data_IF_361537837642
#
_entry.id   IF_361537837642
#
_cell.length_a   1.000
_cell.length_b   1.000
_cell.length_c   1.000
_cell.angle_alpha   90.00
_cell.angle_beta   90.00
_cell.angle_gamma   90.00
#
_symmetry.space_group_name_H-M   'P 1'
#
loop_
_entity.id
_entity.type
_entity.pdbx_description
1 polymer ?
#
# COMPACT_ATOMS: atom_id res chain seq x y z
N UNK A 1 -60.58 -133.50 -82.04
CA UNK A 1 -60.34 -134.50 -82.79
C UNK A 1 -58.75 -134.69 -83.11
N UNK A 2 -58.34 -135.94 -83.15
CA UNK A 2 -56.89 -136.39 -82.93
C UNK A 2 -55.97 -136.47 -84.02
N UNK A 3 -54.74 -135.97 -84.50
CA UNK A 3 -53.99 -136.55 -85.32
C UNK A 3 -52.75 -135.21 -85.34
N UNK A 4 -51.96 -135.55 -84.87
CA UNK A 4 -50.42 -136.32 -85.21
C UNK A 4 -49.50 -135.88 -86.77
N UNK A 5 -48.35 -135.36 -86.45
CA UNK A 5 -47.16 -135.76 -86.55
C UNK A 5 -46.66 -135.58 -88.48
N UNK A 6 -45.72 -134.99 -88.38
CA UNK A 6 -44.32 -134.95 -89.17
C UNK A 6 -44.71 -134.16 -90.25
N UNK A 7 -43.59 -133.43 -90.73
CA UNK A 7 -42.30 -133.54 -92.02
C UNK A 7 -40.95 -132.19 -91.82
N UNK A 8 -40.31 -133.01 -92.05
CA UNK A 8 -38.74 -132.27 -92.36
C UNK A 8 -38.81 -130.81 -93.39
N UNK A 9 -38.27 -129.79 -93.30
CA UNK A 9 -36.98 -128.72 -93.63
C UNK A 9 -36.09 -128.02 -92.99
N UNK A 10 -35.22 -127.62 -93.07
CA UNK A 10 -34.13 -126.61 -92.98
C UNK A 10 -33.91 -125.66 -91.73
N UNK A 11 -32.29 -125.60 -91.90
CA UNK A 11 -32.03 -124.73 -91.33
C UNK A 11 -31.17 -123.18 -91.88
N UNK A 12 -31.98 -122.09 -91.12
CA UNK A 12 -31.03 -120.59 -91.20
C UNK A 12 -30.71 -119.67 -90.48
N UNK A 13 -30.19 -119.34 -89.94
CA UNK A 13 -29.93 -117.95 -88.80
C UNK A 13 -29.61 -116.49 -89.67
N UNK A 14 -30.26 -115.47 -89.47
CA UNK A 14 -30.03 -114.38 -89.92
C UNK A 14 -30.30 -113.30 -88.49
N UNK A 15 -29.21 -112.49 -88.30
CA UNK A 15 -28.81 -111.36 -87.49
C UNK A 15 -29.24 -110.04 -88.30
N UNK A 16 -30.00 -109.57 -87.18
CA UNK A 16 -30.04 -107.87 -86.87
C UNK A 16 -29.21 -107.44 -86.80
N UNK A 17 -28.84 -106.14 -87.31
CA UNK A 17 -27.92 -105.24 -87.21
C UNK A 17 -28.90 -103.85 -87.07
N UNK A 18 -28.48 -102.44 -85.99
CA UNK A 18 -29.33 -101.59 -86.35
C UNK A 18 -28.17 -100.42 -86.34
N UNK A 19 -28.11 -99.89 -88.00
CA UNK A 19 -27.32 -98.56 -88.12
C UNK A 19 -28.11 -97.37 -87.87
N UNK A 20 -27.38 -96.67 -87.43
CA UNK A 20 -27.35 -95.43 -87.43
C UNK A 20 -26.79 -94.61 -88.83
N UNK A 21 -27.60 -93.55 -88.89
CA UNK A 21 -27.13 -92.84 -90.75
C UNK A 21 -26.09 -91.90 -90.03
N UNK A 22 -24.87 -92.12 -90.92
CA UNK A 22 -23.68 -91.35 -91.06
C UNK A 22 -24.00 -89.71 -91.27
N UNK A 23 -24.76 -89.34 -91.47
CA UNK A 23 -25.04 -88.07 -91.16
C UNK A 23 -25.15 -87.36 -89.36
N UNK A 24 -25.98 -88.04 -89.29
CA UNK A 24 -26.16 -87.61 -87.71
C UNK A 24 -25.04 -87.58 -86.86
N UNK A 25 -24.28 -88.75 -87.14
CA UNK A 25 -23.05 -89.56 -86.43
C UNK A 25 -22.56 -87.95 -86.54
N UNK A 26 -22.15 -87.35 -87.48
CA UNK A 26 -20.85 -86.22 -88.07
C UNK A 26 -21.77 -85.09 -87.53
N UNK A 27 -22.89 -84.93 -87.14
CA UNK A 27 -23.15 -83.81 -86.79
C UNK A 27 -23.25 -83.56 -84.64
N UNK A 28 -23.57 -85.13 -84.42
CA UNK A 28 -23.25 -85.02 -82.95
C UNK A 28 -22.00 -84.69 -82.66
N UNK A 29 -20.77 -85.53 -83.95
CA UNK A 29 -19.47 -84.94 -83.24
C UNK A 29 -18.78 -83.70 -83.52
N UNK A 30 -19.72 -82.97 -83.91
CA UNK A 30 -19.49 -81.73 -84.51
C UNK A 30 -19.73 -81.01 -83.03
N UNK A 31 -20.92 -81.17 -82.85
CA UNK A 31 -21.68 -80.06 -81.55
C UNK A 31 -20.82 -80.96 -80.07
N UNK A 32 -20.32 -82.42 -80.19
CA UNK A 32 -19.60 -82.36 -79.02
C UNK A 32 -18.02 -81.78 -79.23
N UNK A 33 -17.51 -81.52 -79.96
CA UNK A 33 -16.47 -80.56 -80.38
C UNK A 33 -16.43 -78.78 -80.21
N UNK A 34 -17.49 -78.53 -80.58
CA UNK A 34 -18.24 -77.38 -80.11
C UNK A 34 -18.38 -76.94 -78.18
N UNK A 35 -19.16 -78.26 -78.10
CA UNK A 35 -19.53 -78.52 -76.29
C UNK A 35 -17.89 -78.35 -75.59
N UNK A 36 -17.36 -78.60 -76.26
CA UNK A 36 -15.68 -79.02 -75.63
C UNK A 36 -14.92 -78.00 -75.28
N UNK A 37 -15.22 -77.48 -76.33
CA UNK A 37 -14.41 -75.86 -76.95
C UNK A 37 -15.10 -74.84 -75.87
N UNK A 38 -16.78 -74.77 -75.82
CA UNK A 38 -17.12 -73.90 -74.56
C UNK A 38 -16.78 -73.96 -73.33
N UNK A 39 -16.43 -75.43 -72.71
CA UNK A 39 -16.17 -75.65 -71.78
C UNK A 39 -14.83 -75.50 -71.21
N UNK A 40 -14.19 -75.16 -72.22
CA UNK A 40 -13.13 -75.05 -71.90
C UNK A 40 -12.72 -73.73 -71.49
N UNK A 41 -13.69 -72.60 -72.67
CA UNK A 41 -13.73 -71.41 -72.33
C UNK A 41 -14.39 -70.59 -71.06
N UNK A 42 -15.52 -71.47 -70.71
CA UNK A 42 -16.09 -71.31 -69.65
C UNK A 42 -14.75 -71.51 -68.13
N UNK A 43 -14.26 -72.61 -68.51
CA UNK A 43 -13.52 -73.09 -67.44
C UNK A 43 -11.97 -72.01 -67.35
N UNK A 44 -11.56 -71.51 -68.29
CA UNK A 44 -10.73 -70.43 -67.93
C UNK A 44 -11.25 -68.93 -67.48
N UNK A 45 -12.26 -68.58 -67.69
CA UNK A 45 -13.36 -67.65 -67.48
C UNK A 45 -13.42 -67.24 -65.71
N UNK A 46 -14.17 -68.95 -65.49
CA UNK A 46 -14.08 -69.09 -63.96
C UNK A 46 -13.06 -68.98 -63.45
N UNK A 47 -11.68 -69.69 -63.94
CA UNK A 47 -10.77 -69.31 -63.27
C UNK A 47 -10.08 -67.95 -63.20
N UNK A 48 -10.12 -67.10 -63.84
CA UNK A 48 -9.63 -65.90 -64.36
C UNK A 48 -10.80 -65.09 -63.42
N UNK A 49 -11.81 -65.45 -63.01
CA UNK A 49 -12.95 -64.59 -62.39
C UNK A 49 -12.66 -64.78 -60.41
N UNK A 50 -12.04 -65.98 -60.47
CA UNK A 50 -11.73 -66.44 -59.07
C UNK A 50 -10.13 -65.64 -58.81
N UNK A 51 -9.21 -65.30 -59.63
CA UNK A 51 -7.76 -64.91 -59.40
C UNK A 51 -8.72 -63.20 -59.29
N UNK A 52 -9.37 -62.76 -59.97
CA UNK A 52 -10.00 -61.40 -60.04
C UNK A 52 -10.49 -61.09 -58.37
N UNK A 53 -11.66 -61.88 -58.31
CA UNK A 53 -11.90 -62.16 -56.73
C UNK A 53 -10.77 -62.58 -55.82
N UNK A 54 -10.37 -62.90 -55.68
CA UNK A 54 -8.48 -62.76 -54.99
C UNK A 54 -8.28 -61.79 -54.54
N UNK A 55 -8.44 -60.70 -55.79
CA UNK A 55 -7.33 -59.68 -55.72
C UNK A 55 -8.15 -58.52 -54.94
N UNK A 56 -9.43 -58.48 -55.39
CA UNK A 56 -10.55 -57.48 -54.93
C UNK A 56 -10.55 -57.93 -53.25
N UNK A 57 -10.87 -58.97 -52.75
CA UNK A 57 -10.45 -59.63 -51.45
C UNK A 57 -9.59 -58.90 -50.64
N UNK A 58 -8.04 -58.56 -51.36
CA UNK A 58 -6.75 -58.38 -50.42
C UNK A 58 -6.91 -56.98 -50.33
N UNK A 59 -7.07 -56.31 -51.90
CA UNK A 59 -7.48 -55.09 -51.73
C UNK A 59 -8.65 -53.92 -50.81
N UNK A 60 -9.65 -54.96 -50.71
CA UNK A 60 -10.87 -54.58 -49.33
C UNK A 60 -10.28 -54.69 -48.37
N UNK A 61 -9.14 -56.33 -47.88
CA UNK A 61 -8.81 -56.32 -46.64
C UNK A 61 -7.80 -55.18 -45.94
N UNK A 62 -7.23 -54.38 -47.23
CA UNK A 62 -5.69 -53.42 -47.27
C UNK A 62 -7.28 -51.93 -46.89
N UNK A 63 -7.69 -51.61 -47.81
CA UNK A 63 -8.56 -50.89 -47.10
C UNK A 63 -9.60 -50.49 -46.04
N UNK A 64 -9.86 -51.65 -45.82
CA UNK A 64 -9.95 -51.87 -44.18
C UNK A 64 -9.47 -51.32 -43.04
N UNK A 65 -7.78 -52.07 -43.16
CA UNK A 65 -6.62 -51.65 -42.49
C UNK A 65 -6.55 -50.38 -42.39
N UNK A 66 -6.48 -49.92 -43.71
CA UNK A 66 -6.13 -48.18 -43.17
C UNK A 66 -7.38 -47.59 -43.21
N UNK A 67 -8.59 -47.61 -43.18
CA UNK A 67 -9.83 -46.66 -42.69
C UNK A 67 -9.57 -47.06 -41.24
N UNK A 68 -9.04 -48.36 -40.56
CA UNK A 68 -8.98 -48.34 -39.09
C UNK A 68 -7.91 -47.67 -38.67
N UNK A 69 -6.65 -47.60 -39.15
CA UNK A 69 -5.97 -46.29 -38.74
C UNK A 69 -6.21 -45.26 -39.18
N UNK A 70 -6.87 -44.93 -39.56
CA UNK A 70 -7.34 -42.88 -39.89
C UNK A 70 -8.12 -42.94 -39.05
N UNK A 71 -9.17 -43.45 -38.58
CA UNK A 71 -9.82 -43.68 -37.74
C UNK A 71 -9.66 -43.81 -36.64
N UNK A 72 -8.66 -44.13 -36.13
CA UNK A 72 -7.36 -44.04 -34.90
C UNK A 72 -6.86 -42.61 -34.95
N UNK A 73 -6.23 -42.14 -35.88
CA UNK A 73 -5.76 -41.11 -36.15
C UNK A 73 -6.33 -40.02 -35.85
N UNK A 74 -8.00 -40.08 -35.95
CA UNK A 74 -8.79 -38.73 -35.95
C UNK A 74 -9.44 -38.75 -34.50
N UNK A 75 -9.26 -39.93 -33.93
CA UNK A 75 -9.48 -39.92 -32.46
C UNK A 75 -8.66 -39.19 -32.15
N UNK A 76 -7.49 -39.35 -31.59
CA UNK A 76 -6.05 -39.12 -31.48
C UNK A 76 -6.04 -37.04 -31.52
N UNK A 77 -6.23 -36.85 -32.67
CA UNK A 77 -6.21 -35.63 -33.33
C UNK A 77 -7.25 -34.92 -32.06
N UNK A 78 -8.44 -35.65 -32.36
CA UNK A 78 -9.86 -35.00 -31.37
C UNK A 78 -9.40 -34.84 -29.77
N UNK A 79 -8.75 -35.59 -28.84
CA UNK A 79 -8.26 -35.80 -27.65
C UNK A 79 -7.09 -34.67 -27.45
N UNK A 80 -6.72 -33.89 -28.91
CA UNK A 80 -5.68 -32.71 -28.42
C UNK A 80 -6.17 -31.72 -28.64
N UNK A 81 -7.22 -31.47 -29.18
CA UNK A 81 -8.07 -30.38 -29.84
C UNK A 81 -8.33 -30.25 -28.41
N UNK A 82 -9.14 -31.22 -27.54
CA UNK A 82 -10.17 -31.00 -26.44
C UNK A 82 -9.22 -30.41 -25.00
N UNK A 83 -7.61 -31.22 -25.08
CA UNK A 83 -6.62 -31.07 -24.51
C UNK A 83 -6.25 -29.45 -24.72
N UNK A 84 -6.33 -29.11 -25.77
CA UNK A 84 -5.95 -27.43 -25.73
C UNK A 84 -6.92 -26.23 -25.74
N UNK A 85 -7.79 -26.92 -26.12
CA UNK A 85 -9.21 -25.75 -25.44
C UNK A 85 -9.56 -25.83 -24.13
N UNK A 86 -9.18 -26.95 -23.34
CA UNK A 86 -9.13 -27.15 -22.01
C UNK A 86 -8.20 -26.49 -21.01
N UNK A 87 -6.97 -26.12 -21.79
CA UNK A 87 -5.86 -25.60 -21.26
C UNK A 87 -6.25 -24.49 -21.81
N UNK A 88 -6.27 -23.45 -22.43
CA UNK A 88 -6.40 -22.26 -23.23
C UNK A 88 -7.53 -21.45 -22.49
N UNK A 89 -8.64 -21.91 -21.75
CA UNK A 89 -9.72 -22.51 -20.85
C UNK A 89 -9.43 -21.78 -19.69
N UNK A 90 -8.40 -22.66 -19.18
CA UNK A 90 -8.11 -22.60 -17.58
C UNK A 90 -6.65 -21.10 -17.56
N UNK A 91 -6.02 -20.89 -18.85
CA UNK A 91 -5.05 -19.84 -18.72
C UNK A 91 -5.62 -18.43 -19.48
N UNK A 92 -6.90 -18.36 -19.84
CA UNK A 92 -7.84 -17.37 -19.62
C UNK A 92 -8.52 -17.08 -17.81
N UNK A 93 -8.93 -17.66 -17.07
CA UNK A 93 -9.30 -17.85 -16.38
C UNK A 93 -8.51 -17.66 -15.00
N UNK A 94 -7.36 -17.83 -15.49
CA UNK A 94 -5.75 -17.21 -14.66
C UNK A 94 -5.73 -15.94 -14.76
N UNK A 95 -5.92 -15.32 -16.38
CA UNK A 95 -6.02 -13.76 -16.32
C UNK A 95 -7.01 -13.34 -16.10
N UNK A 96 -8.08 -13.73 -15.90
CA UNK A 96 -9.48 -12.65 -15.47
C UNK A 96 -9.05 -12.87 -13.90
N UNK A 97 -8.73 -13.94 -13.23
CA UNK A 97 -8.54 -13.56 -11.67
C UNK A 97 -7.39 -12.45 -11.46
N UNK A 98 -6.14 -12.89 -12.38
CA UNK A 98 -5.61 -11.45 -12.22
C UNK A 98 -5.84 -10.46 -12.51
N UNK A 99 -6.71 -9.68 -13.38
CA UNK A 99 -7.32 -8.70 -13.37
C UNK A 99 -8.39 -8.12 -12.51
N UNK A 100 -8.89 -9.06 -11.60
CA UNK A 100 -9.24 -8.81 -10.45
C UNK A 100 -8.73 -8.17 -8.77
N UNK A 101 -7.20 -8.59 -9.07
CA UNK A 101 -6.40 -8.71 -7.77
C UNK A 101 -5.69 -6.55 -7.99
N UNK A 102 -5.58 -6.37 -9.26
CA UNK A 102 -5.08 -4.88 -9.45
C UNK A 102 -6.39 -3.74 -8.67
N UNK A 103 -7.86 -4.43 -8.85
CA UNK A 103 -8.67 -3.34 -8.49
C UNK A 103 -8.43 -3.21 -7.08
N UNK A 104 -8.44 -3.83 -6.34
CA UNK A 104 -8.55 -3.41 -4.79
C UNK A 104 -7.07 -3.06 -4.33
N UNK A 105 -5.88 -3.45 -5.03
CA UNK A 105 -4.54 -2.58 -4.67
C UNK A 105 -4.82 -0.92 -5.11
N UNK A 106 -5.53 -1.45 -6.15
CA UNK A 106 -5.40 0.42 -6.26
C UNK A 106 -6.53 1.44 -5.76
N UNK A 107 -7.59 0.67 -4.93
CA UNK A 107 -8.49 1.64 -3.93
C UNK A 107 -7.55 1.41 -2.34
N UNK A 108 -7.08 0.32 -2.51
CA UNK A 108 -6.11 0.40 -0.92
C UNK A 108 -4.46 1.66 -1.09
N UNK A 109 -4.31 1.42 -2.21
CA UNK A 109 -3.20 2.63 -3.03
C UNK A 109 -3.25 3.95 -2.61
N UNK A 110 -4.96 4.10 -3.38
CA UNK A 110 -5.80 5.43 -3.72
C UNK A 110 -6.27 5.90 -1.78
N UNK A 111 -6.31 4.68 -1.47
CA UNK A 111 -6.80 5.26 -0.25
C UNK A 111 -5.43 6.07 0.94
N UNK A 112 -4.34 5.36 0.77
CA UNK A 112 -3.08 5.40 1.15
C UNK A 112 -2.57 6.88 0.83
N UNK A 113 -2.74 6.82 -0.88
CA UNK A 113 -2.19 8.38 -1.34
C UNK A 113 -3.09 9.71 -0.73
N UNK A 114 -4.56 9.26 -0.57
CA UNK A 114 -5.29 10.05 0.04
C UNK A 114 -4.93 10.11 1.73
N UNK A 115 -4.46 9.59 2.01
CA UNK A 115 -4.41 10.03 3.73
C UNK A 115 -2.56 10.03 3.61
N UNK A 116 -1.69 10.42 2.68
CA UNK A 116 -0.73 10.33 2.87
C UNK A 116 -0.67 12.10 2.49
N UNK A 117 -1.97 12.02 1.38
CA UNK A 117 -1.69 13.92 0.87
C UNK A 117 -2.66 14.97 2.03
N UNK A 118 -3.08 14.35 2.78
CA UNK A 118 -3.57 14.97 4.07
C UNK A 118 -2.89 15.41 4.60
N UNK A 119 -2.03 14.69 4.83
CA UNK A 119 -0.67 14.12 6.28
C UNK A 119 -0.31 15.85 5.70
N UNK A 120 0.47 15.73 4.22
CA UNK A 120 1.57 16.18 3.74
C UNK A 120 1.21 17.55 3.77
N UNK A 121 -0.84 18.08 3.79
CA UNK A 121 -1.19 19.13 4.02
C UNK A 121 -0.62 19.94 4.97
N UNK A 122 -1.07 18.89 6.37
CA UNK A 122 -0.88 19.08 7.51
C UNK A 122 0.35 19.50 8.14
N UNK A 123 1.42 18.69 7.60
CA UNK A 123 2.77 18.85 7.65
C UNK A 123 3.11 20.75 7.41
N UNK A 124 2.25 20.82 6.07
CA UNK A 124 3.05 22.41 5.44
C UNK A 124 2.20 23.35 6.42
N UNK A 125 1.00 22.78 7.04
CA UNK A 125 0.53 23.73 7.79
C UNK A 125 0.68 24.24 8.60
N UNK A 126 1.61 22.93 9.34
CA UNK A 126 2.35 23.74 11.07
C UNK A 126 3.78 24.11 10.40
N UNK A 127 3.93 23.41 9.41
CA UNK A 127 5.85 24.25 8.92
C UNK A 127 5.49 25.76 8.69
N UNK A 128 4.12 26.59 8.38
CA UNK A 128 3.64 27.67 8.09
C UNK A 128 4.23 28.30 9.49
N UNK A 129 2.95 27.51 10.28
CA UNK A 129 2.52 28.09 11.95
C UNK A 129 3.86 28.32 12.86
N UNK A 130 4.85 27.42 12.27
CA UNK A 130 6.31 27.41 12.78
C UNK A 130 6.96 28.94 12.46
N UNK A 131 7.02 28.72 11.08
CA UNK A 131 7.54 30.17 10.72
C UNK A 131 7.23 31.29 11.23
N UNK A 132 5.79 31.06 11.38
CA UNK A 132 4.75 32.35 11.78
C UNK A 132 5.60 32.55 13.22
N UNK A 133 5.35 31.77 14.27
CA UNK A 133 6.05 31.48 15.92
C UNK A 133 7.28 32.30 15.59
N UNK A 134 7.88 31.36 15.04
CA UNK A 134 9.33 32.14 15.11
C UNK A 134 9.61 33.58 14.67
N UNK A 135 9.21 33.94 13.99
CA UNK A 135 9.13 35.35 13.12
C UNK A 135 8.89 36.08 13.97
N UNK A 136 7.42 35.72 14.71
CA UNK A 136 6.81 36.58 15.86
C UNK A 136 7.74 36.64 17.40
N UNK A 137 8.10 35.28 17.47
CA UNK A 137 9.16 35.88 18.86
C UNK A 137 10.64 36.34 18.26
N UNK A 138 11.33 36.43 17.16
CA UNK A 138 12.04 37.28 16.80
C UNK A 138 11.99 38.77 16.30
N UNK A 139 10.65 38.92 16.41
CA UNK A 139 10.66 40.27 16.31
C UNK A 139 10.41 40.63 17.58
N UNK A 140 9.68 39.75 19.14
CA UNK A 140 9.54 40.71 20.29
C UNK A 140 11.33 40.53 20.48
N UNK A 141 11.93 39.64 20.72
CA UNK A 141 13.52 39.74 21.03
C UNK A 141 13.85 41.53 20.31
N UNK A 142 13.77 41.24 19.33
CA UNK A 142 14.35 42.96 18.51
C UNK A 142 13.79 43.65 19.18
N UNK A 143 12.14 44.08 19.57
CA UNK A 143 11.96 45.31 20.23
C UNK A 143 12.09 45.22 21.23
N UNK A 144 12.20 44.18 21.75
CA UNK A 144 12.95 44.26 23.53
C UNK A 144 14.27 44.63 23.61
N UNK A 145 15.40 44.26 22.72
CA UNK A 145 16.44 44.60 22.77
C UNK A 145 16.64 46.14 22.41
N UNK A 146 16.02 46.54 21.44
CA UNK A 146 15.90 47.68 20.90
C UNK A 146 15.25 48.78 22.47
N UNK A 147 14.44 48.66 22.66
CA UNK A 147 13.72 49.45 23.68
C UNK A 147 14.63 49.40 24.90
N UNK A 148 15.24 47.85 25.26
CA UNK A 148 16.55 47.88 26.62
C UNK A 148 17.27 48.95 26.20
N UNK A 149 18.08 48.69 25.01
CA UNK A 149 19.50 49.46 24.21
C UNK A 149 20.11 49.72 25.17
N UNK A 150 21.56 49.81 25.16
CA UNK A 150 22.46 50.30 26.01
C UNK A 150 22.67 50.85 28.02
N UNK A 151 21.27 49.50 28.41
CA UNK A 151 21.29 49.27 30.11
C UNK A 151 22.49 48.32 29.44
N UNK A 152 23.80 47.85 30.53
CA UNK A 152 24.71 47.28 30.60
C UNK A 152 24.35 45.92 30.71
N UNK A 153 24.61 45.41 29.61
CA UNK A 153 24.42 44.27 29.52
C UNK A 153 24.60 42.91 29.96
N UNK A 154 25.29 43.06 31.32
CA UNK A 154 25.54 42.35 32.52
C UNK A 154 24.57 42.35 33.48
N UNK A 155 23.80 43.02 33.45
CA UNK A 155 22.21 42.94 34.39
C UNK A 155 21.07 42.81 33.89
N UNK A 156 20.59 42.24 32.18
CA UNK A 156 19.62 41.72 31.81
C UNK A 156 20.07 40.66 29.93
N UNK A 157 19.33 39.98 30.13
CA UNK A 157 19.88 39.33 30.04
C UNK A 157 18.50 38.23 28.58
N UNK A 158 18.00 38.45 27.75
CA UNK A 158 17.03 38.01 26.62
C UNK A 158 17.58 36.84 25.72
N UNK A 159 17.19 35.44 26.29
CA UNK A 159 17.26 34.39 25.47
C UNK A 159 15.59 33.86 24.93
N UNK A 160 15.72 33.09 24.20
CA UNK A 160 14.89 32.25 23.45
C UNK A 160 15.09 31.01 23.45
N UNK A 161 13.97 30.12 24.03
CA UNK A 161 14.30 28.89 24.61
C UNK A 161 12.96 28.47 23.80
N UNK A 162 12.97 26.92 23.46
CA UNK A 162 11.84 26.45 22.83
C UNK A 162 10.73 27.03 21.98
N UNK A 163 11.00 28.08 21.71
CA UNK A 163 9.77 29.51 21.06
C UNK A 163 9.26 30.15 22.21
N UNK A 164 9.88 30.14 23.17
CA UNK A 164 9.65 30.71 24.88
C UNK A 164 10.55 32.00 24.60
N UNK A 165 10.05 33.21 24.73
CA UNK A 165 10.91 34.17 25.51
C UNK A 165 11.25 34.46 26.78
N UNK A 166 12.54 34.58 26.85
CA UNK A 166 13.06 34.65 28.41
C UNK A 166 13.66 36.34 28.89
N UNK A 167 13.01 37.12 29.71
CA UNK A 167 13.96 38.13 29.94
C UNK A 167 14.29 38.42 31.02
N UNK A 168 16.07 37.72 31.31
CA UNK A 168 16.46 37.62 32.82
C UNK A 168 17.11 38.46 32.96
N UNK A 169 16.40 39.39 34.37
CA UNK A 169 16.82 40.72 35.17
C UNK A 169 17.60 40.57 36.33
N UNK A 170 18.72 40.79 36.39
CA UNK A 170 19.51 40.88 37.70
C UNK A 170 18.72 41.94 38.81
N UNK A 171 18.58 40.73 40.31
CA UNK A 171 17.63 41.19 41.02
C UNK A 171 18.32 42.38 41.87
N UNK A 172 19.94 42.57 41.76
CA UNK A 172 20.54 43.51 42.33
C UNK A 172 20.43 45.14 41.37
N UNK A 173 19.93 45.19 40.35
CA UNK A 173 18.94 45.85 39.47
C UNK A 173 17.82 46.48 39.86
N UNK A 174 17.00 45.28 40.33
CA UNK A 174 15.39 45.23 40.79
C UNK A 174 15.05 45.55 41.94
N UNK A 175 16.00 45.27 42.82
CA UNK A 175 15.58 45.36 44.32
C UNK A 175 16.62 45.74 45.49
N UNK A 176 16.79 46.05 46.28
CA UNK A 176 17.60 46.39 47.30
C UNK A 176 18.38 44.90 48.11
N UNK A 177 19.09 44.92 48.57
CA UNK A 177 19.84 43.62 49.01
C UNK A 177 18.65 43.40 50.81
N UNK A 178 18.66 42.03 49.90
CA UNK A 178 17.71 41.14 50.36
C UNK A 178 15.86 41.87 51.29
N UNK A 179 15.83 42.61 50.38
CA UNK A 179 14.87 43.54 50.10
C UNK A 179 13.58 42.84 49.11
N UNK A 180 12.11 43.21 49.04
CA UNK A 180 11.27 43.09 47.75
C UNK A 180 10.83 44.58 47.06
N UNK A 181 11.50 45.69 47.76
CA UNK A 181 11.67 46.88 47.30
C UNK A 181 12.44 47.30 46.36
N UNK A 182 11.35 47.54 45.37
CA UNK A 182 11.84 48.30 43.98
C UNK A 182 12.73 49.48 43.86
N UNK A 183 13.99 49.67 42.91
CA UNK A 183 14.66 50.37 42.63
C UNK A 183 14.01 51.54 42.15
N UNK A 184 14.60 52.82 42.17
CA UNK A 184 13.82 53.55 41.15
C UNK A 184 14.89 53.80 39.47
N UNK A 185 15.83 53.20 39.53
CA UNK A 185 16.38 52.20 37.78
C UNK A 185 15.76 51.14 38.01
N UNK A 186 15.17 50.05 38.36
CA UNK A 186 14.45 49.37 37.95
C UNK A 186 13.05 49.50 37.11
N UNK A 187 12.24 50.80 38.02
CA UNK A 187 11.16 51.03 37.28
C UNK A 187 11.49 52.05 35.96
N UNK A 188 12.79 52.23 35.53
CA UNK A 188 12.78 52.71 34.26
C UNK A 188 12.83 51.42 33.35
N UNK A 189 13.55 50.24 33.75
CA UNK A 189 14.14 49.34 33.30
C UNK A 189 12.56 48.45 32.84
N UNK A 190 12.16 48.09 33.74
CA UNK A 190 10.42 47.64 33.82
C UNK A 190 9.61 48.75 32.93
N UNK A 191 9.67 49.85 32.76
CA UNK A 191 8.73 51.32 31.89
C UNK A 191 8.91 50.49 30.09
N UNK A 192 10.34 50.31 30.13
CA UNK A 192 10.84 50.21 28.61
C UNK A 192 10.22 48.72 28.19
N UNK A 193 10.59 47.42 29.33
CA UNK A 193 9.69 46.32 29.03
C UNK A 193 7.88 46.41 28.51
N UNK A 194 7.56 47.23 29.89
CA UNK A 194 6.27 47.28 29.94
C UNK A 194 5.44 47.94 28.33
N UNK A 195 6.39 49.02 28.08
CA UNK A 195 6.08 49.64 26.50
C UNK A 195 5.93 48.35 25.49
N UNK A 196 7.19 47.60 25.43
CA UNK A 196 7.13 46.29 24.40
C UNK A 196 6.24 45.39 24.57
N UNK A 197 5.68 45.10 26.01
CA UNK A 197 4.45 44.31 26.24
C UNK A 197 3.36 44.90 26.26
N UNK A 198 3.11 45.94 26.19
CA UNK A 198 1.47 46.64 26.03
C UNK A 198 1.28 47.29 24.16
N UNK A 199 2.49 46.61 23.54
CA UNK A 199 1.57 46.58 21.88
C UNK A 199 2.25 45.55 21.46
N UNK A 200 1.88 44.20 22.39
CA UNK A 200 1.46 43.02 22.33
C UNK A 200 0.50 42.57 23.44
N UNK A 201 -1.07 42.72 23.14
CA UNK A 201 -1.78 42.85 23.99
C UNK A 201 -2.55 41.21 24.60
N UNK A 202 -2.40 40.82 22.60
CA UNK A 202 -2.61 39.42 23.24
C UNK A 202 -1.64 38.16 23.67
N UNK A 203 -0.59 38.64 24.10
CA UNK A 203 0.14 38.29 24.97
C UNK A 203 0.05 37.78 26.49
N UNK A 204 0.42 36.89 26.80
CA UNK A 204 0.53 36.25 28.56
C UNK A 204 1.55 36.54 28.77
N UNK A 205 1.92 36.75 30.26
CA UNK A 205 3.53 37.07 30.50
C UNK A 205 3.73 36.41 32.12
N UNK A 206 4.75 35.71 32.40
CA UNK A 206 4.62 35.23 33.94
C UNK A 206 6.10 35.83 34.21
N UNK A 207 5.71 36.30 35.48
CA UNK A 207 7.01 36.64 36.32
C UNK A 207 7.35 35.87 37.25
N UNK A 208 8.96 35.51 36.89
CA UNK A 208 9.41 34.18 37.86
C UNK A 208 10.57 35.15 38.97
N UNK A 209 10.24 34.87 40.19
CA UNK A 209 11.32 35.23 41.31
C UNK A 209 12.17 33.85 41.67
N UNK A 210 13.48 33.95 41.54
CA UNK A 210 14.15 33.63 41.96
C UNK A 210 15.54 34.32 43.10
N UNK A 211 15.67 33.12 43.80
CA UNK A 211 17.01 33.25 44.66
C UNK A 211 18.17 32.77 44.15
N UNK A 212 19.17 32.86 45.52
CA UNK A 212 20.41 31.93 45.42
C UNK A 212 20.18 31.24 46.55
N UNK A 213 21.08 30.00 46.42
CA UNK A 213 21.50 28.86 48.05
C UNK A 213 21.41 29.78 49.37
N UNK A 214 21.44 30.84 49.51
CA UNK A 214 21.78 31.35 50.78
C UNK A 214 20.00 31.41 51.85
N UNK A 215 20.01 30.42 52.64
CA UNK A 215 19.10 30.69 53.45
C UNK A 215 18.66 32.00 53.39
N UNK A 216 17.38 33.09 53.23
CA UNK A 216 16.54 33.86 54.00
C UNK A 216 17.11 34.04 55.12
N UNK A 217 17.80 35.36 55.95
CA UNK A 217 18.22 35.53 57.33
C UNK A 217 17.22 36.75 57.63
N UNK A 218 16.56 37.28 56.69
CA UNK A 218 15.48 38.18 57.27
C UNK A 218 14.33 38.25 58.64
N UNK A 219 13.70 39.27 58.97
CA UNK A 219 12.85 39.25 59.88
C UNK A 219 11.04 39.63 59.49
N UNK A 220 10.56 39.11 59.87
CA UNK A 220 9.11 39.65 59.16
C UNK A 220 8.08 38.45 58.48
N UNK A 221 7.27 38.95 57.74
CA UNK A 221 6.71 37.59 57.18
C UNK A 221 6.90 36.90 56.22
N UNK A 222 7.91 37.25 55.64
CA UNK A 222 9.18 36.35 55.05
C UNK A 222 9.51 35.04 55.41
N UNK A 223 8.92 34.08 55.90
CA UNK A 223 9.43 33.03 56.08
C UNK A 223 11.01 31.97 55.79
N UNK A 224 11.25 31.99 54.15
CA UNK A 224 11.71 31.17 53.61
C UNK A 224 12.17 32.36 52.27
N UNK A 225 13.40 31.56 51.31
CA UNK A 225 13.71 31.65 49.78
C UNK A 225 12.41 31.78 49.25
N UNK A 226 11.22 30.70 48.89
CA UNK A 226 10.19 30.99 48.11
C UNK A 226 9.62 32.10 48.76
N UNK A 227 9.07 32.60 49.87
CA UNK A 227 8.34 33.49 50.08
C UNK A 227 8.91 34.92 49.69
N UNK A 228 10.28 35.19 49.40
CA UNK A 228 11.15 36.21 49.16
C UNK A 228 10.54 35.73 47.59
N UNK A 229 11.07 35.16 47.03
CA UNK A 229 10.84 34.58 45.69
C UNK A 229 9.70 35.79 44.99
N UNK A 230 8.84 35.04 45.70
CA UNK A 230 6.84 35.20 45.32
C UNK A 230 6.63 36.74 45.65
N UNK A 231 7.28 37.23 46.86
CA UNK A 231 6.99 38.16 47.08
C UNK A 231 7.82 39.67 46.09
N UNK A 232 8.77 38.89 45.88
CA UNK A 232 9.78 40.22 44.43
C UNK A 232 9.00 39.84 42.86
N UNK A 233 7.95 38.58 42.70
CA UNK A 233 7.58 38.75 41.36
C UNK A 233 6.25 39.28 41.72
N UNK A 234 5.05 39.04 42.93
CA UNK A 234 4.13 40.02 42.53
C UNK A 234 4.51 41.40 43.01
N UNK A 235 5.62 41.63 43.49
CA UNK A 235 6.03 42.97 43.23
C UNK A 235 6.53 44.22 41.68
N UNK A 236 6.88 43.46 41.38
CA UNK A 236 7.00 43.66 40.01
C UNK A 236 6.00 43.33 39.19
N UNK A 237 4.78 42.39 39.21
CA UNK A 237 3.57 42.61 38.50
C UNK A 237 2.40 43.72 39.06
N UNK A 238 2.90 44.27 40.26
CA UNK A 238 1.86 45.14 40.86
C UNK A 238 2.50 46.59 40.09
N UNK A 239 3.86 46.82 39.78
CA UNK A 239 4.39 47.91 39.19
C UNK A 239 4.16 47.79 37.92
N UNK A 240 4.21 46.94 37.30
CA UNK A 240 3.92 46.74 35.86
C UNK A 240 2.24 46.99 35.66
N UNK A 241 1.45 46.67 36.54
CA UNK A 241 0.13 47.18 36.62
C UNK A 241 -0.43 48.48 36.88
N UNK A 242 0.33 48.81 38.17
CA UNK A 242 -0.23 49.80 38.64
C UNK A 242 0.08 51.73 37.87
N UNK A 243 1.27 50.83 37.57
CA UNK A 243 2.41 52.40 36.95
C UNK A 243 2.17 52.22 35.32
N UNK A 244 2.44 50.84 34.83
CA UNK A 244 2.41 50.99 33.31
C UNK A 244 1.37 50.27 32.45
N UNK A 245 -0.07 50.12 33.56
CA UNK A 245 -1.52 49.54 32.92
C UNK A 245 -1.59 48.90 32.07
N UNK A 246 -0.30 47.53 32.54
CA UNK A 246 -0.52 46.00 31.88
C UNK A 246 -1.96 45.62 32.41
N UNK A 247 -2.35 44.85 31.42
CA UNK A 247 -3.69 44.11 31.96
C UNK A 247 -3.73 42.80 33.00
N UNK A 248 -4.28 43.30 34.09
CA UNK A 248 -3.17 41.85 35.09
C UNK A 248 -3.97 40.41 34.93
N UNK A 249 -4.81 40.57 33.72
CA UNK A 249 -5.56 39.37 33.41
C UNK A 249 -4.03 38.49 32.22
N UNK A 250 -4.01 39.32 32.14
CA UNK A 250 -2.39 38.83 31.06
C UNK A 250 -1.23 38.47 31.51
N UNK A 251 -0.98 38.37 33.38
CA UNK A 251 0.23 38.23 34.24
C UNK A 251 0.07 37.57 34.92
N UNK A 252 1.28 36.62 35.48
CA UNK A 252 0.86 35.71 36.24
C UNK A 252 2.53 35.99 37.26
N UNK A 253 2.10 35.68 38.36
CA UNK A 253 3.15 35.88 39.55
C UNK A 253 3.61 34.75 40.10
N UNK A 254 4.96 34.03 40.03
CA UNK A 254 5.39 32.80 40.18
C UNK A 254 6.82 32.81 41.20
N UNK A 255 6.61 32.43 42.25
CA UNK A 255 8.10 32.38 42.42
C UNK A 255 8.82 31.12 42.88
N UNK A 256 10.29 30.63 42.67
CA UNK A 256 10.93 29.65 42.29
C UNK A 256 12.22 29.02 43.25
N UNK A 257 11.85 30.46 44.38
CA UNK A 257 13.20 30.05 45.31
C UNK A 257 14.00 29.65 44.82
N UNK A 258 15.20 28.64 45.36
CA UNK A 258 16.69 28.43 45.18
C UNK A 258 16.73 26.94 44.30
N UNK A 259 15.32 26.55 44.04
CA UNK A 259 15.18 25.54 43.10
C UNK A 259 15.69 25.18 41.56
N UNK A 260 15.58 26.39 41.02
CA UNK A 260 15.68 26.24 39.76
C UNK A 260 17.68 27.51 39.30
N UNK A 261 18.40 27.21 39.67
CA UNK A 261 19.81 27.60 39.96
C UNK A 261 20.14 27.61 38.39
N UNK A 262 20.61 28.39 38.05
CA UNK A 262 21.40 28.61 36.42
C UNK A 262 22.69 28.43 36.54
N UNK A 263 23.03 28.63 37.53
CA UNK A 263 24.82 28.65 37.50
C UNK A 263 25.00 28.31 39.47
N UNK A 264 26.08 27.59 39.36
CA UNK A 264 26.65 26.80 41.07
C UNK A 264 26.50 28.29 41.70
N UNK A 265 25.97 27.46 43.13
CA UNK A 265 25.77 28.49 43.90
C UNK A 265 26.82 28.30 45.18
N UNK A 266 28.28 27.81 44.91
CA UNK A 266 29.11 27.42 45.85
C UNK A 266 30.34 29.53 45.34
N UNK A 267 30.35 29.67 43.94
CA UNK A 267 30.74 30.82 44.00
C UNK A 267 30.17 32.34 43.89
N UNK A 268 30.93 33.49 43.97
CA UNK A 268 29.95 34.19 43.83
C UNK A 268 29.19 34.97 42.76
N UNK A 269 29.72 34.52 41.76
CA UNK A 269 28.96 35.47 40.49
C UNK A 269 28.03 34.51 40.01
N UNK A 270 28.03 33.10 40.46
CA UNK A 270 27.06 32.15 40.53
C UNK A 270 25.68 32.57 41.25
N UNK A 271 25.95 32.61 42.72
CA UNK A 271 24.97 33.51 43.48
C UNK A 271 24.34 34.27 43.06
N UNK A 272 25.28 35.49 42.44
CA UNK A 272 24.86 36.53 41.38
C UNK A 272 23.55 36.34 40.33
N UNK A 273 23.87 35.35 39.98
CA UNK A 273 23.16 34.82 38.49
C UNK A 273 22.02 34.44 39.14
N UNK A 274 22.06 33.82 39.62
CA UNK A 274 20.46 32.85 40.53
C UNK A 274 19.81 33.68 41.11
N UNK A 275 20.40 35.08 41.81
CA UNK A 275 18.96 35.98 42.13
C UNK A 275 18.42 36.68 41.30
N UNK A 276 17.49 36.32 40.23
CA UNK A 276 17.25 37.02 39.19
C UNK A 276 15.27 37.13 39.43
N UNK A 277 15.12 38.22 38.63
CA UNK A 277 13.61 37.73 38.14
C UNK A 277 13.52 37.62 36.53
N UNK A 278 12.63 36.69 36.71
CA UNK A 278 12.55 36.48 34.57
C UNK A 278 11.27 36.70 34.41
N UNK A 279 11.10 37.44 33.00
CA UNK A 279 9.73 37.68 32.74
C UNK A 279 9.83 36.95 31.76
N UNK A 280 8.95 35.58 31.72
CA UNK A 280 8.81 34.57 30.43
C UNK A 280 6.93 35.14 29.75
N UNK A 281 7.24 35.57 28.89
CA UNK A 281 6.32 35.48 27.38
C UNK A 281 5.96 33.89 26.95
N UNK A 282 4.87 33.80 27.23
CA UNK A 282 4.07 32.57 27.50
C UNK A 282 3.52 32.18 26.18
N UNK A 283 3.95 31.61 25.53
CA UNK A 283 3.28 30.72 24.17
C UNK A 283 1.68 30.79 24.56
N UNK A 284 0.61 31.48 23.66
CA UNK A 284 -0.66 31.17 23.69
C UNK A 284 -0.95 29.23 23.22
N UNK A 285 -1.47 28.82 24.58
CA UNK A 285 -1.22 26.91 24.45
C UNK A 285 -2.79 27.03 23.22
N UNK A 286 -3.92 27.69 23.78
CA UNK A 286 -5.25 27.76 22.75
C UNK A 286 -4.67 27.76 21.33
N UNK A 287 -4.13 28.87 20.94
CA UNK A 287 -3.72 28.95 19.21
C UNK A 287 -3.24 27.43 18.76
N UNK A 288 -2.13 26.63 19.46
CA UNK A 288 -1.68 25.67 19.78
C UNK A 288 -2.69 24.34 19.33
N UNK A 289 -3.76 23.91 20.67
CA UNK A 289 -4.40 23.28 20.21
C UNK A 289 -5.72 23.08 19.32
N UNK A 290 -5.75 24.86 18.98
CA UNK A 290 -6.69 24.81 17.38
C UNK A 290 -5.82 24.47 15.86
N UNK A 291 -4.88 24.34 16.37
CA UNK A 291 -4.10 23.46 15.19
C UNK A 291 -4.44 22.13 15.32
N UNK A 292 -4.19 21.56 16.45
CA UNK A 292 -4.68 19.74 16.12
C UNK A 292 -6.25 19.39 15.84
N UNK A 293 -6.80 20.09 16.18
CA UNK A 293 -8.20 20.21 16.25
C UNK A 293 -8.28 20.18 14.65
N UNK A 294 -8.40 18.64 14.18
CA UNK A 294 -8.97 18.94 12.51
C UNK A 294 -10.10 19.82 12.50
N UNK A 295 -10.05 20.07 11.12
CA UNK A 295 -11.00 21.25 10.62
C UNK A 295 -12.18 19.88 10.73
N UNK A 296 -13.21 20.39 11.18
CA UNK A 296 -14.47 20.14 11.14
C UNK A 296 -15.48 20.21 9.45
N UNK A 297 -15.63 19.03 8.71
CA UNK A 297 -15.72 19.00 7.66
C UNK A 297 -17.29 18.87 8.34
#
# INVERSE_FOLDING_TARGET
>A
MKFRSFLLIAFAPLFFYSCVSSKKFKTAQADIAKLQDRYKTLESENNVCGEEKGILARQKETLEREKALLNARIKELQEQIDYWKTNNNQTLRQLENLSVISTQQAESIKKSMENLGIKDLYIQNIQQQMAYKDSLNMSLVMNLKGAIGNLADEDINIKVDKGVVYVDISDKLLFKTGSYQITDRASEVLGKVALVLKNQPDLEFMVEGHTDGVPYSGSGVISDNWDLSVLRATTVVRLLQTKYGLDPAKMVAAGRGEYKPVADNANREGRAANRRTRIVVLPQLDQFFKLLERPKN
#
